data_IF_098025508472
#
_entry.id   IF_098025508472
#
_cell.length_a   1.000
_cell.length_b   1.000
_cell.length_c   1.000
_cell.angle_alpha   90.00
_cell.angle_beta   90.00
_cell.angle_gamma   90.00
#
_symmetry.space_group_name_H-M   'P 1'
#
loop_
_entity.id
_entity.type
_entity.pdbx_description
1 polymer ?
#
# COMPACT_ATOMS: atom_id res chain seq x y z
N UNK A 1 -4.02 -23.25 5.18
CA UNK A 1 -5.08 -22.83 4.01
C UNK A 1 -4.67 -23.92 2.73
N UNK A 2 -6.08 -24.61 2.47
CA UNK A 2 -5.85 -25.90 1.57
C UNK A 2 -7.19 -25.26 0.57
N UNK A 3 -6.60 -25.09 -0.78
CA UNK A 3 -7.43 -24.84 -1.52
C UNK A 3 -8.67 -25.96 -2.13
N UNK A 4 -9.61 -25.81 -2.44
CA UNK A 4 -10.69 -26.81 -3.25
C UNK A 4 -10.51 -27.00 -3.96
N UNK A 5 -10.37 -27.49 -5.26
CA UNK A 5 -10.02 -27.70 -6.63
C UNK A 5 -11.25 -27.82 -6.93
N UNK A 6 -11.77 -27.08 -7.99
CA UNK A 6 -12.69 -26.66 -8.97
C UNK A 6 -12.37 -27.76 -10.23
N UNK A 7 -13.19 -26.93 -11.56
CA UNK A 7 -13.31 -27.52 -12.65
C UNK A 7 -12.07 -26.86 -13.46
N UNK A 8 -11.13 -27.52 -14.11
CA UNK A 8 -9.96 -26.63 -15.11
C UNK A 8 -10.57 -26.58 -16.46
N UNK A 9 -9.69 -25.39 -16.68
CA UNK A 9 -10.11 -25.32 -18.42
C UNK A 9 -8.85 -25.02 -18.84
N UNK A 10 -7.59 -24.84 -18.48
CA UNK A 10 -6.40 -25.00 -18.83
C UNK A 10 -5.77 -26.26 -18.78
N UNK A 11 -4.69 -26.32 -19.74
CA UNK A 11 -4.07 -27.14 -19.92
C UNK A 11 -2.52 -27.25 -19.12
N UNK A 12 -1.99 -26.31 -18.95
CA UNK A 12 -0.63 -26.56 -18.27
C UNK A 12 -0.81 -25.05 -17.17
N UNK A 13 -0.13 -24.92 -16.38
CA UNK A 13 -0.21 -23.77 -15.40
C UNK A 13 0.47 -22.57 -16.38
N UNK A 14 1.01 -22.76 -17.33
CA UNK A 14 1.78 -21.60 -17.99
C UNK A 14 0.36 -20.82 -18.70
N UNK A 15 -0.58 -21.45 -18.78
CA UNK A 15 -1.73 -20.42 -19.40
C UNK A 15 -2.26 -19.63 -18.66
N UNK A 16 -1.99 -19.81 -17.59
CA UNK A 16 -2.63 -19.08 -16.26
C UNK A 16 -1.72 -17.54 -16.44
N UNK A 17 -3.22 -16.68 -16.41
CA UNK A 17 -2.04 -15.12 -16.66
C UNK A 17 -2.61 -14.76 -15.15
N UNK A 18 -1.45 -14.25 -14.19
CA UNK A 18 -1.74 -14.05 -13.13
C UNK A 18 -1.58 -12.22 -12.82
N UNK A 19 -1.25 -11.88 -13.97
CA UNK A 19 -1.40 -10.30 -13.90
C UNK A 19 -2.28 -9.22 -13.31
N UNK A 20 -2.22 -8.27 -13.09
CA UNK A 20 -3.43 -7.38 -11.93
C UNK A 20 -3.39 -6.36 -12.18
N UNK A 21 -4.02 -5.37 -12.81
CA UNK A 21 -4.35 -4.05 -12.77
C UNK A 21 -4.80 -3.41 -11.09
N UNK A 22 -3.67 -2.61 -11.25
CA UNK A 22 -3.81 -1.76 -9.96
C UNK A 22 -3.39 -0.16 -9.82
N UNK A 23 -4.47 0.48 -9.90
CA UNK A 23 -4.44 1.69 -10.45
C UNK A 23 -3.73 1.87 -11.77
N UNK A 24 -2.54 2.99 -12.12
CA UNK A 24 -2.51 3.50 -13.88
C UNK A 24 -1.45 1.77 -14.19
N UNK A 25 -1.17 0.88 -13.25
CA UNK A 25 -0.01 0.30 -13.90
C UNK A 25 -0.82 -2.28 -13.93
N UNK A 26 0.04 -2.29 -14.73
CA UNK A 26 -0.65 -3.52 -14.56
C UNK A 26 0.71 -4.30 -14.23
N UNK A 27 0.37 -5.65 -12.86
CA UNK A 27 2.00 -6.07 -12.19
C UNK A 27 1.37 -7.39 -12.14
N UNK A 28 2.71 -8.40 -12.97
CA UNK A 28 2.78 -9.74 -13.03
C UNK A 28 2.05 -10.62 -12.40
N UNK A 29 1.58 -10.19 -10.89
CA UNK A 29 1.39 -11.01 -9.91
C UNK A 29 0.50 -10.50 -8.56
N UNK A 30 -0.65 -10.56 -7.91
CA UNK A 30 -1.22 -10.01 -7.18
C UNK A 30 -0.51 -10.36 -5.61
N UNK A 31 0.38 -9.89 -5.88
CA UNK A 31 1.79 -10.13 -4.30
C UNK A 31 2.42 -8.71 -3.73
N UNK A 32 2.17 -8.47 -2.52
CA UNK A 32 2.97 -6.76 -2.18
C UNK A 32 3.80 -7.37 -1.08
N UNK A 33 5.13 -7.36 -0.93
CA UNK A 33 5.98 -7.38 0.16
C UNK A 33 5.60 -6.76 1.17
N UNK A 34 5.47 -7.40 2.53
CA UNK A 34 4.80 -6.05 3.46
C UNK A 34 6.15 -4.95 3.56
N UNK A 35 5.51 -3.86 4.01
CA UNK A 35 6.19 -2.64 4.09
C UNK A 35 6.81 -2.45 5.26
N UNK A 36 7.82 -3.41 6.01
CA UNK A 36 8.57 -3.41 6.54
C UNK A 36 10.29 -3.18 6.27
N UNK A 37 10.34 -2.45 7.61
CA UNK A 37 12.08 -2.20 7.00
C UNK A 37 12.80 -3.61 7.07
N UNK A 38 12.65 -4.70 7.82
CA UNK A 38 13.01 -5.88 7.41
C UNK A 38 13.01 -6.68 6.57
N UNK A 39 11.98 -6.16 5.54
CA UNK A 39 11.51 -7.21 4.29
C UNK A 39 11.86 -6.13 2.83
N UNK A 40 11.53 -4.38 3.28
CA UNK A 40 11.57 -4.19 1.53
C UNK A 40 12.94 -2.88 2.04
N UNK A 41 14.07 -2.69 1.35
CA UNK A 41 14.60 -1.75 1.22
C UNK A 41 15.20 -1.04 -0.20
N UNK A 42 15.48 -0.21 -0.72
CA UNK A 42 15.92 0.45 -2.15
C UNK A 42 16.07 -0.70 -3.05
N UNK A 43 16.74 -1.26 -2.57
CA UNK A 43 17.75 -2.12 -3.36
C UNK A 43 16.38 -3.03 -3.90
N UNK A 44 15.81 -3.68 -3.01
CA UNK A 44 14.51 -4.60 -3.60
C UNK A 44 13.42 -3.77 -4.35
N UNK A 45 13.05 -2.60 -4.07
CA UNK A 45 11.63 -1.49 -4.55
C UNK A 45 12.51 -1.39 -6.13
N UNK A 46 14.01 -1.37 -6.08
CA UNK A 46 14.17 -1.18 -7.91
C UNK A 46 14.03 -2.16 -8.51
N UNK A 47 14.00 -3.70 -7.73
CA UNK A 47 14.24 -4.71 -8.19
C UNK A 47 12.95 -4.75 -8.53
N UNK A 48 11.45 -4.61 -8.00
CA UNK A 48 10.89 -5.29 -8.22
C UNK A 48 10.05 -4.41 -8.98
N UNK A 49 10.60 -2.48 -8.90
CA UNK A 49 9.67 -2.16 -9.96
C UNK A 49 10.24 -2.15 -11.49
N UNK A 50 11.65 -2.70 -11.97
CA UNK A 50 12.13 -2.87 -13.02
C UNK A 50 11.32 -4.33 -13.52
N UNK A 51 10.77 -4.99 -12.58
CA UNK A 51 10.30 -6.44 -13.45
C UNK A 51 8.84 -6.17 -13.14
N UNK A 52 7.86 -5.48 -13.06
CA UNK A 52 6.57 -5.37 -13.25
C UNK A 52 5.69 -5.84 -11.98
N UNK A 53 6.47 -6.00 -10.33
CA UNK A 53 6.08 -6.23 -9.61
C UNK A 53 5.72 -4.89 -8.44
N UNK A 54 4.57 -4.57 -8.26
CA UNK A 54 3.98 -3.77 -6.76
C UNK A 54 5.12 -4.19 -5.78
N UNK A 55 5.15 -2.89 -5.18
CA UNK A 55 5.39 -2.93 -4.27
C UNK A 55 5.22 -1.72 -3.14
N UNK A 56 5.87 -1.38 -1.65
CA UNK A 56 5.19 -0.56 -1.03
C UNK A 56 6.52 0.46 0.33
N UNK A 57 7.09 0.73 -0.51
CA UNK A 57 8.58 1.21 0.89
C UNK A 57 8.10 1.63 2.20
N UNK A 58 8.64 1.19 2.87
CA UNK A 58 8.41 1.69 4.45
C UNK A 58 8.34 2.90 4.65
N UNK A 59 7.68 3.08 5.89
CA UNK A 59 7.79 4.81 6.27
C UNK A 59 9.08 5.14 6.98
N UNK A 60 9.85 4.23 7.85
CA UNK A 60 10.58 4.33 9.02
C UNK A 60 12.01 5.33 8.58
N UNK A 61 11.95 5.48 7.65
CA UNK A 61 13.05 6.15 7.19
C UNK A 61 12.72 8.12 6.58
N UNK A 62 12.44 8.68 7.60
CA UNK A 62 11.61 9.69 7.03
C UNK A 62 12.78 10.97 6.36
N UNK A 63 13.82 10.78 6.75
CA UNK A 63 14.98 11.89 5.93
C UNK A 63 15.12 11.15 4.82
N UNK A 64 15.07 10.14 4.21
CA UNK A 64 15.54 9.42 2.67
C UNK A 64 13.92 9.43 1.35
N UNK A 65 13.38 9.47 2.39
CA UNK A 65 11.69 9.51 1.11
C UNK A 65 11.66 10.07 0.21
N UNK A 66 11.76 11.80 0.24
CA UNK A 66 11.95 12.29 -0.50
C UNK A 66 13.49 11.71 -1.69
N UNK A 67 14.21 11.79 -1.21
CA UNK A 67 15.39 11.36 -1.87
C UNK A 67 14.90 10.08 -2.76
N UNK A 68 14.49 9.06 -2.25
CA UNK A 68 14.12 7.56 -3.26
C UNK A 68 12.86 7.70 -3.98
N UNK A 69 12.14 8.92 -4.27
CA UNK A 69 10.86 9.15 -4.92
C UNK A 69 11.90 9.78 -6.16
N UNK A 70 12.73 10.62 -5.74
CA UNK A 70 13.33 11.35 -6.79
C UNK A 70 14.45 10.36 -7.72
N UNK A 71 15.12 9.54 -6.88
CA UNK A 71 15.88 8.30 -7.44
C UNK A 71 14.96 7.34 -8.71
N UNK A 72 13.53 7.44 -8.22
CA UNK A 72 12.96 5.95 -9.10
C UNK A 72 12.57 7.49 -10.18
N UNK A 73 12.46 8.20 -9.99
CA UNK A 73 11.96 8.70 -10.98
C UNK A 73 12.84 9.54 -12.23
N UNK A 74 14.37 9.59 -11.30
CA UNK A 74 15.35 9.85 -12.45
C UNK A 74 15.55 8.13 -13.14
N UNK A 75 15.37 7.28 -12.78
CA UNK A 75 15.40 5.82 -13.38
C UNK A 75 14.41 5.42 -14.24
N UNK A 76 13.39 6.13 -14.19
CA UNK A 76 12.31 5.92 -14.98
C UNK A 76 11.02 5.21 -14.32
N UNK A 77 11.57 4.74 -13.15
CA UNK A 77 10.36 3.73 -12.00
C UNK A 77 9.63 4.64 -11.52
N UNK A 78 8.42 3.88 -11.46
CA UNK A 78 7.37 4.04 -10.26
C UNK A 78 7.74 4.29 -9.41
N UNK A 79 7.27 5.46 -8.08
CA UNK A 79 7.55 5.67 -6.45
C UNK A 79 6.55 5.27 -6.26
N UNK A 80 6.52 4.35 -5.15
CA UNK A 80 5.05 3.66 -4.40
C UNK A 80 5.96 3.74 -2.90
N UNK A 81 5.25 4.34 -1.98
CA UNK A 81 5.82 5.04 -0.90
C UNK A 81 4.56 4.38 0.65
N UNK A 82 5.22 4.65 1.72
CA UNK A 82 3.52 4.44 2.80
C UNK A 82 4.01 5.81 3.19
N UNK A 83 2.79 6.25 4.16
CA UNK A 83 2.94 7.22 5.42
C UNK A 83 1.77 7.18 6.29
N UNK A 84 2.18 7.93 7.57
CA UNK A 84 1.43 7.84 8.56
C UNK A 84 0.20 8.88 8.54
N UNK A 85 -0.19 8.83 9.75
CA UNK A 85 -1.35 10.29 9.89
C UNK A 85 -0.94 10.93 10.69
N UNK A 86 0.59 11.50 11.27
CA UNK A 86 0.94 12.57 12.47
C UNK A 86 1.18 13.33 11.40
N UNK A 87 1.18 14.83 12.10
CA UNK A 87 1.57 16.42 11.83
C UNK A 87 2.73 16.68 10.69
N UNK A 88 4.25 15.69 11.13
CA UNK A 88 4.75 15.57 10.21
C UNK A 88 5.02 14.99 9.03
N UNK A 89 3.92 14.00 8.48
CA UNK A 89 3.47 13.48 7.79
C UNK A 89 2.53 14.23 6.52
N UNK A 90 1.93 15.11 6.96
CA UNK A 90 1.16 16.45 6.56
C UNK A 90 2.20 17.07 5.97
N UNK A 91 3.13 17.70 6.82
CA UNK A 91 4.18 18.46 6.05
C UNK A 91 5.22 17.62 5.17
N UNK A 92 4.85 16.11 5.01
CA UNK A 92 5.98 15.70 4.13
C UNK A 92 4.82 15.72 2.65
N UNK A 93 3.60 15.79 2.96
CA UNK A 93 2.93 15.70 1.50
C UNK A 93 3.15 17.03 1.11
N UNK A 94 3.08 18.02 1.85
CA UNK A 94 3.66 19.69 1.39
C UNK A 94 4.96 19.52 0.63
N UNK A 95 6.14 18.99 1.41
CA UNK A 95 7.21 19.01 0.66
C UNK A 95 6.94 18.70 -0.43
N UNK A 96 6.41 17.46 -0.61
CA UNK A 96 6.37 16.68 -2.23
C UNK A 96 5.34 17.69 -3.17
N UNK A 97 4.48 18.58 -2.80
CA UNK A 97 3.94 19.55 -3.88
C UNK A 97 5.11 20.41 -4.15
N UNK A 98 5.35 20.79 -3.33
CA UNK A 98 6.15 22.20 -3.31
C UNK A 98 7.69 21.78 -4.28
N UNK A 99 8.17 20.34 -4.04
CA UNK A 99 9.45 19.85 -4.94
C UNK A 99 8.72 19.30 -5.85
N UNK A 100 7.28 19.07 -6.62
CA UNK A 100 6.90 18.54 -7.70
C UNK A 100 7.31 17.08 -7.28
N UNK A 101 7.27 16.36 -6.54
CA UNK A 101 8.09 15.34 -6.38
C UNK A 101 6.23 14.24 -6.47
N UNK A 102 5.57 13.84 -7.02
CA UNK A 102 4.56 13.14 -7.08
C UNK A 102 4.97 11.46 -7.42
N UNK A 103 4.45 10.50 -5.92
CA UNK A 103 4.92 9.46 -6.14
C UNK A 103 3.57 8.49 -6.64
N UNK A 104 3.51 7.88 -7.49
CA UNK A 104 2.19 7.02 -8.27
C UNK A 104 1.38 6.87 -7.43
N UNK A 105 2.14 6.12 -6.24
CA UNK A 105 1.29 5.40 -5.14
C UNK A 105 1.70 5.92 -3.70
N UNK A 106 0.79 5.85 -3.00
CA UNK A 106 0.78 6.03 -1.45
C UNK A 106 -0.18 5.48 -0.50
N UNK A 107 0.65 4.30 -0.06
CA UNK A 107 -0.50 3.92 1.25
C UNK A 107 -0.20 4.25 2.55
N UNK A 108 -1.30 4.85 2.70
CA UNK A 108 -1.44 4.74 4.22
C UNK A 108 -1.85 3.60 5.19
N UNK A 109 -0.54 3.91 6.22
CA UNK A 109 -0.57 2.46 6.98
C UNK A 109 -0.12 2.57 8.06
N UNK A 110 -1.45 2.50 8.80
CA UNK A 110 -1.80 1.89 9.87
C UNK A 110 -2.53 0.80 10.92
N UNK A 111 -2.35 0.59 11.73
CA UNK A 111 -2.73 -0.29 12.46
C UNK A 111 -4.49 -0.30 12.62
N UNK A 112 -5.40 0.85 12.82
CA UNK A 112 -6.46 1.32 12.94
C UNK A 112 -6.51 2.10 12.37
N UNK A 113 -7.35 1.68 10.75
CA UNK A 113 -7.33 2.56 9.56
C UNK A 113 -8.62 3.16 9.53
N UNK A 114 -9.74 2.47 10.57
CA UNK A 114 -11.01 2.92 10.43
C UNK A 114 -10.84 4.42 11.53
N UNK A 115 -10.66 5.56 11.16
CA UNK A 115 -10.59 6.67 12.08
C UNK A 115 -10.63 7.93 10.56
N UNK A 116 -11.14 8.99 11.61
CA UNK A 116 -11.42 10.68 11.33
C UNK A 116 -9.78 11.08 11.16
N UNK A 117 -9.12 10.73 11.54
CA UNK A 117 -7.52 10.84 10.82
C UNK A 117 -7.29 10.46 9.59
N UNK A 118 -7.54 8.67 9.51
CA UNK A 118 -7.22 8.59 8.16
C UNK A 118 -7.85 9.30 7.57
N UNK A 119 -9.54 9.39 7.08
CA UNK A 119 -9.99 10.32 6.52
C UNK A 119 -10.02 11.43 6.11
N UNK A 120 -9.55 12.51 6.31
CA UNK A 120 -8.38 13.66 6.77
C UNK A 120 -7.22 13.45 5.80
N UNK A 121 -6.47 11.98 6.26
CA UNK A 121 -5.32 11.91 5.63
C UNK A 121 -5.44 11.76 3.86
N UNK A 122 -6.64 10.86 3.70
CA UNK A 122 -6.74 10.72 2.31
C UNK A 122 -6.86 11.50 2.03
N UNK A 123 -8.36 12.66 2.18
CA UNK A 123 -8.78 13.92 1.55
C UNK A 123 -7.66 14.80 1.09
N UNK A 124 -6.74 14.92 2.15
CA UNK A 124 -5.69 15.56 1.93
C UNK A 124 -4.69 15.02 1.13
N UNK A 125 -3.95 14.11 0.78
CA UNK A 125 -3.58 13.77 -0.52
C UNK A 125 -4.40 13.81 -1.44
N UNK A 126 -5.22 13.52 -1.83
CA UNK A 126 -6.32 14.09 -2.55
C UNK A 126 -5.98 15.29 -2.79
N UNK A 127 -6.11 16.29 -2.31
CA UNK A 127 -6.18 17.67 -2.64
C UNK A 127 -4.94 18.12 -3.13
N UNK A 128 -3.93 17.78 -2.68
CA UNK A 128 -2.49 17.79 -2.67
C UNK A 128 -1.82 17.26 -4.17
N UNK A 129 -1.79 16.00 -3.92
CA UNK A 129 -1.52 14.96 -5.15
C UNK A 129 -2.86 14.15 -5.65
N UNK A 130 -3.77 15.01 -6.64
CA UNK A 130 -4.85 14.32 -7.26
C UNK A 130 -4.31 13.15 -7.99
N UNK A 131 -3.63 12.77 -8.51
CA UNK A 131 -2.95 11.89 -9.69
C UNK A 131 -2.38 10.75 -9.09
N UNK A 132 -2.01 10.79 -7.67
CA UNK A 132 -1.77 9.68 -6.53
C UNK A 132 -2.92 8.78 -6.21
N UNK A 133 -2.55 7.27 -6.65
CA UNK A 133 -3.65 6.06 -6.75
C UNK A 133 -2.82 6.17 -4.73
N UNK A 134 -4.39 6.39 -4.06
CA UNK A 134 -4.33 6.10 -2.56
C UNK A 134 -4.72 4.75 -2.21
N UNK A 135 -3.64 4.12 -1.49
CA UNK A 135 -4.15 2.49 -0.77
C UNK A 135 -4.64 3.39 0.77
N UNK A 136 -5.50 2.98 1.31
CA UNK A 136 -5.67 3.09 2.61
C UNK A 136 -6.11 1.96 3.71
N UNK A 137 -5.61 1.88 5.19
CA UNK A 137 -5.67 0.77 5.80
C UNK A 137 -4.67 0.94 7.34
N UNK A 138 -5.24 0.40 8.01
CA UNK A 138 -5.59 -0.92 7.71
C UNK A 138 -7.04 -1.07 8.11
N UNK A 139 -8.02 -1.72 7.83
CA UNK A 139 -9.39 -1.96 8.34
C UNK A 139 -9.53 -3.40 8.23
N UNK A 140 -10.96 -3.70 8.76
CA UNK A 140 -11.41 -5.34 8.82
C UNK A 140 -12.70 -5.32 9.02
N UNK A 141 -13.71 -3.90 8.50
CA UNK A 141 -15.25 -4.45 8.41
C UNK A 141 -15.25 -3.98 6.76
N UNK A 142 -16.61 -4.00 6.52
CA UNK A 142 -17.13 -3.29 5.11
C UNK A 142 -17.29 -1.99 5.57
N UNK A 143 -17.82 -1.31 6.82
CA UNK A 143 -18.22 -0.10 6.62
C UNK A 143 -16.66 0.49 6.96
N UNK A 144 -15.73 0.29 7.31
CA UNK A 144 -14.38 0.69 7.26
C UNK A 144 -13.53 0.92 5.86
N UNK A 145 -14.16 -0.23 4.93
CA UNK A 145 -13.73 -0.02 3.82
C UNK A 145 -14.44 0.87 2.98
N UNK A 146 -15.98 1.37 2.82
CA UNK A 146 -16.95 2.27 2.48
C UNK A 146 -16.61 3.68 2.75
N UNK A 147 -16.21 3.93 3.97
CA UNK A 147 -15.90 5.01 4.33
C UNK A 147 -14.70 5.41 4.16
N UNK A 148 -13.78 4.97 4.09
CA UNK A 148 -12.11 4.93 3.23
C UNK A 148 -12.71 5.25 1.77
N UNK A 149 -13.41 4.68 0.79
CA UNK A 149 -13.33 4.65 -0.35
C UNK A 149 -14.61 6.09 -0.70
N UNK A 150 -15.65 6.43 -0.25
CA UNK A 150 -16.16 7.84 0.01
C UNK A 150 -15.11 8.86 0.60
N UNK A 151 -14.16 8.58 0.85
CA UNK A 151 -13.22 9.70 1.83
C UNK A 151 -12.06 9.84 0.16
N UNK A 152 -12.51 9.25 -0.67
CA UNK A 152 -11.37 9.01 -1.84
C UNK A 152 -10.15 8.17 -1.93
N UNK A 153 -10.20 7.11 -0.77
CA UNK A 153 -9.05 6.17 -1.40
C UNK A 153 -9.53 5.45 -2.76
N UNK A 154 -8.41 5.21 -3.50
CA UNK A 154 -8.52 4.12 -4.81
C UNK A 154 -8.44 2.56 -4.51
N UNK A 155 -8.42 2.35 -3.01
CA UNK A 155 -8.06 1.19 -2.60
C UNK A 155 -8.15 0.95 -1.51
N UNK A 156 -8.24 -0.35 -0.87
CA UNK A 156 -7.97 -0.40 0.84
C UNK A 156 -7.35 -1.65 1.14
N UNK A 157 -6.60 -1.67 2.15
CA UNK A 157 -5.71 -2.39 3.10
C UNK A 157 -6.28 -3.36 3.68
N UNK A 158 -7.15 -4.43 3.20
CA UNK A 158 -7.99 -5.44 4.60
C UNK A 158 -7.13 -6.02 5.00
N UNK A 159 -7.61 -6.38 6.43
CA UNK A 159 -6.51 -6.98 7.39
C UNK A 159 -5.67 -6.34 8.70
N UNK A 160 -6.02 -6.51 9.93
CA UNK A 160 -5.08 -6.05 10.86
C UNK A 160 -4.33 -7.46 11.73
N UNK A 161 -3.24 -7.59 11.55
CA UNK A 161 -2.28 -8.32 12.59
C UNK A 161 -2.73 -10.23 12.06
N UNK A 162 -2.78 -10.54 10.87
CA UNK A 162 -3.23 -11.72 10.45
C UNK A 162 -2.06 -12.24 10.34
N UNK A 163 -0.64 -11.74 10.41
CA UNK A 163 0.83 -12.93 10.44
C UNK A 163 0.79 -13.48 11.81
N UNK A 164 1.58 -15.02 11.71
CA UNK A 164 1.88 -15.35 12.51
C UNK A 164 2.86 -14.58 13.71
N UNK A 165 3.66 -13.88 12.91
CA UNK A 165 4.92 -13.66 13.53
C UNK A 165 4.40 -11.55 14.00
N UNK A 166 2.90 -11.49 13.76
CA UNK A 166 2.87 -10.10 14.22
C UNK A 166 2.67 -9.46 15.22
N UNK A 167 2.98 -8.52 15.90
CA UNK A 167 2.96 -8.34 17.02
C UNK A 167 1.59 -6.74 17.22
N UNK A 168 1.27 -6.41 16.33
CA UNK A 168 0.17 -5.39 15.85
C UNK A 168 -0.57 -5.71 17.22
N UNK A 169 -1.33 -7.20 17.58
CA UNK A 169 -1.93 -7.18 18.79
C UNK A 169 -1.79 -6.96 19.37
N UNK A 170 -0.68 -7.18 19.99
CA UNK A 170 -0.02 -7.01 21.14
C UNK A 170 0.40 -5.89 21.76
N UNK A 171 0.52 -4.85 20.96
CA UNK A 171 1.28 -3.32 20.96
C UNK A 171 -0.36 -2.29 20.77
N UNK A 172 -0.87 -3.28 19.91
CA UNK A 172 -2.56 -2.17 20.17
C UNK A 172 -3.57 -2.61 20.51
N UNK A 173 -3.54 -4.00 21.12
CA UNK A 173 -4.99 -4.55 20.98
C UNK A 173 -5.94 -5.01 20.00
N UNK A 174 -5.52 -4.19 18.54
CA UNK A 174 -6.18 -4.92 17.59
C UNK A 174 -5.75 -5.99 16.82
N UNK A 175 -6.51 -6.72 15.83
CA UNK A 175 -6.46 -7.79 15.09
C UNK A 175 -7.49 -8.86 14.95
N UNK A 176 -7.43 -9.06 13.68
CA UNK A 176 -7.97 -9.92 12.92
C UNK A 176 -7.44 -11.57 12.60
N UNK A 177 -8.36 -12.27 12.99
CA UNK A 177 -7.72 -13.86 11.69
C UNK A 177 -8.11 -13.60 10.68
N UNK A 178 -7.56 -13.96 9.21
CA UNK A 178 -7.43 -14.01 8.16
C UNK A 178 -8.40 -14.36 7.72
N UNK A 179 -9.46 -15.20 8.20
CA UNK A 179 -10.89 -15.75 7.60
C UNK A 179 -11.77 -15.15 8.37
N UNK A 180 -11.85 -14.11 9.32
CA UNK A 180 -12.77 -13.28 9.09
C UNK A 180 -13.69 -11.86 8.62
N UNK A 181 -12.50 -11.94 7.40
CA UNK A 181 -12.33 -11.14 6.41
C UNK A 181 -13.16 -11.40 5.16
N UNK A 182 -13.84 -12.72 4.91
CA UNK A 182 -14.38 -13.46 3.54
C UNK A 182 -15.66 -12.77 3.87
#
# INVERSE_FOLDING_TARGET
IQLVPNKCVIKSRKEADTSVKFGPRTFKIPVVPANMESVIDEGLAIWLAQNDYYYVMHRFNPTTRAAFIKMMHEKGLFASISVGIKDNEYKFIDQLKSEQLNPEYITIDVAHGHSDFVIKMIEYIKEKLPDTFVTAGNVATPEAVRDLENAGADATKVGVGPGKACITKLKTGFGTGGWQLS
#
